data_IF_774759548249
#
_entry.id   IF_774759548249
#
_cell.length_a   1.000
_cell.length_b   1.000
_cell.length_c   1.000
_cell.angle_alpha   90.00
_cell.angle_beta   90.00
_cell.angle_gamma   90.00
#
_symmetry.space_group_name_H-M   'P 1'
#
loop_
_entity.id
_entity.type
_entity.pdbx_description
1 polymer ?
#
# COMPACT_ATOMS: atom_id res chain seq x y z
N UNK A 1 7.85 -7.88 -41.47
CA UNK A 1 8.16 -8.68 -40.20
C UNK A 1 7.25 -9.57 -39.05
N UNK A 2 7.53 -10.19 -39.22
CA UNK A 2 6.76 -11.76 -38.20
C UNK A 2 7.14 -11.19 -36.87
N UNK A 3 6.20 -10.50 -36.14
CA UNK A 3 6.32 -10.30 -34.20
C UNK A 3 6.74 -11.81 -34.29
N UNK A 4 7.38 -12.54 -33.68
CA UNK A 4 7.21 -13.62 -33.24
C UNK A 4 7.28 -13.39 -31.59
N UNK A 5 6.26 -13.96 -31.16
CA UNK A 5 5.63 -13.94 -29.59
C UNK A 5 6.67 -14.43 -28.68
N UNK A 6 6.99 -13.81 -27.78
CA UNK A 6 7.86 -14.53 -26.59
C UNK A 6 7.05 -15.55 -25.89
N UNK A 7 7.40 -16.72 -25.84
CA UNK A 7 7.01 -17.88 -25.17
C UNK A 7 7.20 -18.00 -23.29
N UNK A 8 8.56 -17.01 -23.40
CA UNK A 8 8.92 -17.10 -22.00
C UNK A 8 8.35 -16.07 -21.17
N UNK A 9 8.67 -14.99 -21.89
CA UNK A 9 7.88 -13.86 -21.19
C UNK A 9 5.92 -13.63 -20.73
N UNK A 10 5.54 -14.50 -22.02
CA UNK A 10 4.37 -15.48 -21.95
C UNK A 10 4.34 -15.80 -20.12
N UNK A 11 4.93 -17.38 -20.45
CA UNK A 11 5.00 -18.36 -19.53
C UNK A 11 5.41 -17.65 -17.90
N UNK A 12 6.19 -16.42 -17.78
CA UNK A 12 6.55 -15.68 -16.81
C UNK A 12 5.15 -14.78 -16.22
N UNK A 13 4.15 -14.23 -17.08
CA UNK A 13 2.79 -13.50 -16.88
C UNK A 13 1.97 -14.68 -16.62
N UNK A 14 1.80 -15.46 -16.72
CA UNK A 14 0.65 -16.44 -16.68
C UNK A 14 1.38 -17.29 -15.30
N UNK A 15 2.76 -17.58 -14.65
CA UNK A 15 3.26 -17.65 -13.64
C UNK A 15 3.06 -16.36 -12.70
N UNK A 16 2.98 -15.83 -13.27
CA UNK A 16 2.63 -14.49 -12.27
C UNK A 16 1.33 -14.27 -12.30
N UNK A 17 0.66 -14.30 -12.76
CA UNK A 17 -1.13 -14.43 -12.89
C UNK A 17 -1.39 -15.52 -11.61
N UNK A 18 -0.67 -16.75 -12.28
CA UNK A 18 -1.71 -17.90 -11.14
C UNK A 18 -1.36 -17.74 -9.67
N UNK A 19 0.00 -17.26 -9.71
CA UNK A 19 0.76 -16.90 -8.34
C UNK A 19 -0.52 -15.60 -7.94
N UNK A 20 -0.72 -14.78 -8.36
CA UNK A 20 -1.45 -14.12 -7.68
C UNK A 20 -3.28 -14.88 -7.77
N UNK A 21 -3.75 -15.50 -8.35
CA UNK A 21 -5.24 -16.22 -8.23
C UNK A 21 -5.10 -17.61 -7.12
N UNK A 22 -4.00 -18.07 -6.99
CA UNK A 22 -3.76 -19.39 -5.82
C UNK A 22 -3.66 -18.71 -4.45
N UNK A 23 -3.95 -17.62 -4.16
CA UNK A 23 -4.10 -16.61 -2.65
C UNK A 23 -5.35 -17.49 -2.57
N UNK A 24 -6.24 -18.34 -2.57
CA UNK A 24 -7.41 -18.64 -1.79
C UNK A 24 -7.72 -20.15 -1.72
N UNK A 25 -6.29 -21.07 -1.99
CA UNK A 25 -6.45 -22.46 -1.34
C UNK A 25 -4.96 -22.52 -0.64
N UNK A 26 -4.96 -23.28 0.67
CA UNK A 26 -3.97 -23.59 1.76
C UNK A 26 -2.72 -24.63 1.26
N UNK A 27 -1.89 -23.91 0.08
CA UNK A 27 -0.76 -24.50 -0.16
C UNK A 27 0.11 -23.34 0.02
N UNK A 28 1.61 -23.96 0.56
CA UNK A 28 2.13 -23.04 0.69
C UNK A 28 3.26 -22.30 -0.24
N UNK A 29 2.21 -21.30 -1.18
CA UNK A 29 3.05 -20.49 -1.98
C UNK A 29 3.80 -19.17 -1.34
N UNK A 30 5.18 -18.91 -1.73
CA UNK A 30 5.80 -17.87 -1.04
C UNK A 30 4.90 -16.66 -0.91
N UNK A 31 4.54 -16.12 0.19
CA UNK A 31 3.76 -14.87 0.16
C UNK A 31 4.70 -13.82 -0.23
N UNK A 32 4.41 -12.83 -1.13
CA UNK A 32 5.16 -11.92 -1.80
C UNK A 32 5.44 -11.03 -0.38
N UNK A 33 3.87 -10.62 0.12
CA UNK A 33 3.54 -9.84 1.53
C UNK A 33 4.11 -10.68 2.78
N UNK A 34 4.71 -10.25 3.41
CA UNK A 34 4.90 -10.57 5.13
C UNK A 34 4.28 -10.03 6.06
N UNK A 35 3.49 -10.48 7.09
CA UNK A 35 2.93 -9.40 8.31
C UNK A 35 3.33 -10.26 9.37
N UNK A 36 3.82 -9.52 11.02
CA UNK A 36 4.00 -10.27 11.69
C UNK A 36 2.56 -10.58 12.56
N UNK A 37 2.84 -12.30 12.72
CA UNK A 37 2.34 -12.87 14.00
C UNK A 37 2.28 -12.54 15.84
N UNK A 38 1.01 -12.81 16.41
CA UNK A 38 1.17 -12.73 17.46
C UNK A 38 2.61 -13.15 18.14
N UNK A 39 3.20 -12.28 18.85
CA UNK A 39 4.59 -12.69 19.93
C UNK A 39 5.54 -12.01 19.53
N UNK A 40 6.64 -12.49 19.60
CA UNK A 40 8.16 -11.79 19.43
C UNK A 40 8.88 -12.29 18.02
N UNK A 41 9.33 -11.85 17.06
CA UNK A 41 9.91 -12.39 15.55
C UNK A 41 10.95 -11.71 15.63
N UNK A 42 11.82 -11.73 14.58
CA UNK A 42 13.52 -11.15 14.27
C UNK A 42 13.55 -10.91 12.57
N UNK A 43 13.36 -9.71 12.15
CA UNK A 43 13.47 -9.37 10.72
C UNK A 43 14.74 -8.87 10.40
N UNK A 44 15.49 -8.57 9.40
CA UNK A 44 16.56 -7.97 8.58
C UNK A 44 15.15 -7.04 7.88
N UNK A 45 15.70 -5.18 7.75
CA UNK A 45 15.43 -4.67 6.84
C UNK A 45 16.29 -4.63 5.58
N UNK A 46 16.58 -4.66 4.32
CA UNK A 46 17.43 -4.49 3.74
C UNK A 46 17.88 -3.69 3.30
N UNK A 47 18.98 -2.97 2.45
CA UNK A 47 18.79 -1.90 1.50
C UNK A 47 17.74 -2.26 0.05
N UNK A 48 17.10 -1.09 0.15
CA UNK A 48 16.38 -0.92 -1.35
C UNK A 48 16.27 -0.52 -2.80
N UNK A 49 16.68 -1.74 -3.25
CA UNK A 49 17.13 -1.75 -4.56
C UNK A 49 16.11 -0.75 -5.45
N UNK A 50 15.10 -0.33 -5.08
CA UNK A 50 14.10 0.65 -5.91
C UNK A 50 14.32 2.13 -5.30
N UNK A 51 14.50 2.38 -3.89
CA UNK A 51 14.88 3.55 -3.33
C UNK A 51 16.27 3.35 -2.66
N UNK A 52 17.40 4.01 -3.43
CA UNK A 52 18.64 4.26 -2.66
C UNK A 52 18.65 5.28 -1.35
N UNK A 53 17.64 6.38 -1.25
CA UNK A 53 18.16 7.02 -0.33
C UNK A 53 17.68 6.57 1.07
N UNK A 54 16.45 5.80 1.04
CA UNK A 54 15.32 5.26 2.37
C UNK A 54 15.25 3.97 1.95
N UNK A 55 15.20 2.85 2.89
CA UNK A 55 15.24 1.56 2.48
C UNK A 55 13.36 1.27 2.85
N UNK A 56 12.76 2.21 2.64
CA UNK A 56 11.34 2.46 2.80
C UNK A 56 10.57 3.38 1.56
N UNK A 57 9.46 2.40 1.22
CA UNK A 57 8.57 2.94 0.03
C UNK A 57 7.71 3.33 0.69
N UNK A 58 6.74 4.75 0.34
CA UNK A 58 5.54 5.15 0.82
C UNK A 58 4.31 5.08 -0.31
N UNK A 59 3.37 4.96 -0.01
CA UNK A 59 2.60 5.14 -1.23
C UNK A 59 0.93 5.13 -0.41
N UNK A 60 0.12 5.59 -0.90
CA UNK A 60 -1.00 6.59 -0.95
C UNK A 60 -2.24 5.67 -1.51
N UNK A 61 -2.93 5.19 -0.60
CA UNK A 61 -4.08 4.17 -0.77
C UNK A 61 -5.41 4.73 -0.34
N UNK A 62 -6.70 4.61 -1.11
CA UNK A 62 -8.02 4.73 -0.63
C UNK A 62 -8.70 3.29 -0.10
N UNK A 63 -9.31 3.51 0.56
CA UNK A 63 -10.19 2.59 1.32
C UNK A 63 -11.68 2.76 1.07
N UNK A 64 -12.71 1.49 0.79
CA UNK A 64 -13.83 1.49 0.74
C UNK A 64 -14.77 2.51 -0.28
N UNK A 65 -13.41 3.06 -1.20
CA UNK A 65 -13.73 4.25 -2.30
C UNK A 65 -13.87 3.10 -3.96
N UNK A 66 -14.30 2.57 -4.24
CA UNK A 66 -14.04 1.72 -5.21
C UNK A 66 -14.58 0.52 -4.94
N UNK A 67 -13.28 -0.59 -5.83
CA UNK A 67 -12.83 -1.95 -5.73
C UNK A 67 -12.11 -1.26 -3.90
N UNK A 68 -12.13 -2.38 -3.35
CA UNK A 68 -11.57 -2.50 -1.67
C UNK A 68 -10.60 -1.69 -1.35
N UNK A 69 -9.55 -1.93 -2.29
CA UNK A 69 -8.75 -1.17 -1.82
C UNK A 69 -7.97 -0.48 -3.21
N UNK A 70 -7.54 0.83 -3.26
CA UNK A 70 -7.40 1.29 -4.94
C UNK A 70 -6.16 2.48 -4.21
N UNK A 71 -5.30 2.06 -4.99
CA UNK A 71 -3.67 2.67 -4.77
C UNK A 71 -4.02 4.09 -5.87
N UNK A 72 -3.83 5.10 -4.98
CA UNK A 72 -3.78 6.97 -5.77
C UNK A 72 -2.97 6.85 -6.92
N UNK A 73 -3.54 7.22 -8.12
CA UNK A 73 -2.58 7.79 -9.00
C UNK A 73 -1.40 8.76 -8.66
N UNK A 74 -1.28 9.79 -8.12
CA UNK A 74 -0.06 10.33 -7.24
C UNK A 74 1.08 9.51 -6.90
N UNK A 75 0.86 8.46 -6.67
CA UNK A 75 2.17 7.56 -5.76
C UNK A 75 2.55 7.33 -7.33
N UNK A 76 2.73 7.71 -8.69
CA UNK A 76 2.88 7.60 -10.28
C UNK A 76 3.59 9.19 -10.72
N UNK A 77 2.70 9.82 -9.67
CA UNK A 77 3.14 11.52 -10.55
C UNK A 77 1.83 11.80 -11.27
N UNK A 78 0.95 11.14 -10.71
CA UNK A 78 -0.71 11.36 -11.72
C UNK A 78 -1.17 12.60 -11.48
N UNK A 79 -1.95 13.19 -11.87
CA UNK A 79 -3.15 13.78 -11.01
C UNK A 79 -4.13 12.87 -10.38
N UNK A 80 -4.93 13.24 -9.32
CA UNK A 80 -5.41 12.55 -8.44
C UNK A 80 -7.18 12.96 -8.84
N UNK A 81 -8.28 12.87 -8.96
CA UNK A 81 -9.02 13.57 -8.88
C UNK A 81 -9.95 13.30 -7.01
N UNK A 82 -9.54 12.41 -6.83
CA UNK A 82 -10.16 12.37 -5.59
C UNK A 82 -9.35 13.65 -4.53
N UNK A 83 -8.21 13.58 -4.78
CA UNK A 83 -7.27 14.83 -3.69
C UNK A 83 -8.10 16.08 -3.89
N UNK A 84 -8.07 16.25 -5.28
CA UNK A 84 -8.49 17.67 -6.06
C UNK A 84 -9.71 17.90 -5.48
N UNK A 85 -10.72 16.54 -5.39
CA UNK A 85 -12.45 17.28 -5.01
C UNK A 85 -11.76 17.24 -3.73
N UNK A 86 -11.19 16.40 -2.63
CA UNK A 86 -11.07 16.71 -1.35
C UNK A 86 -10.21 18.69 -0.78
N UNK A 87 -9.73 18.44 -1.83
CA UNK A 87 -9.33 20.07 -1.54
C UNK A 87 -10.20 20.97 -1.64
N UNK A 88 -11.29 21.03 -2.46
CA UNK A 88 -12.29 21.72 -2.61
C UNK A 88 -13.41 21.20 -1.80
N UNK A 89 -13.34 20.72 -1.24
CA UNK A 89 -14.38 20.27 -0.28
C UNK A 89 -13.80 21.36 1.16
N UNK A 90 -12.81 20.71 1.41
CA UNK A 90 -11.65 22.03 2.83
C UNK A 90 -12.03 23.34 2.62
N UNK A 91 -12.01 24.14 0.97
CA UNK A 91 -11.78 25.49 0.74
C UNK A 91 -13.38 26.06 1.19
N UNK A 92 -14.42 24.88 0.93
CA UNK A 92 -15.71 25.21 1.38
C UNK A 92 -15.86 25.97 2.57
N UNK A 93 -15.05 26.11 3.41
CA UNK A 93 -15.68 26.15 4.95
C UNK A 93 -16.37 25.53 5.84
N UNK A 94 -17.08 24.25 4.88
CA UNK A 94 -18.61 23.81 4.97
C UNK A 94 -18.09 22.84 6.43
N UNK A 95 -18.27 22.32 7.43
CA UNK A 95 -17.96 21.52 8.55
C UNK A 95 -18.48 20.02 8.19
N UNK A 96 -19.70 20.13 7.35
CA UNK A 96 -20.01 18.76 6.57
C UNK A 96 -19.04 18.48 5.49
N UNK A 97 -18.89 19.29 4.42
CA UNK A 97 -17.86 18.94 3.90
C UNK A 97 -16.15 18.40 4.13
N UNK A 98 -16.00 19.03 5.30
CA UNK A 98 -14.54 18.66 6.17
C UNK A 98 -14.57 17.53 6.16
N UNK A 99 -16.01 16.94 7.15
CA UNK A 99 -16.10 15.66 7.37
C UNK A 99 -16.03 14.62 6.55
N UNK A 100 -16.38 14.97 5.23
CA UNK A 100 -16.34 14.15 4.02
C UNK A 100 -15.30 13.69 3.69
N UNK A 101 -14.31 15.05 3.42
CA UNK A 101 -12.76 15.21 3.05
C UNK A 101 -12.04 14.61 3.74
N UNK A 102 -12.23 14.86 5.19
CA UNK A 102 -11.23 13.53 6.02
C UNK A 102 -11.47 11.90 5.65
N UNK A 103 -12.53 11.79 5.36
CA UNK A 103 -12.87 10.55 5.30
C UNK A 103 -12.26 9.95 3.83
N UNK A 104 -12.46 10.74 3.08
CA UNK A 104 -11.93 10.65 1.30
C UNK A 104 -10.15 10.68 1.36
N UNK A 105 -9.50 11.08 2.24
CA UNK A 105 -7.88 11.45 2.46
C UNK A 105 -7.73 9.87 2.31
N UNK A 106 -6.26 9.78 1.53
CA UNK A 106 -5.39 8.78 1.55
C UNK A 106 -4.75 8.24 2.22
N UNK A 107 -4.82 6.88 2.83
CA UNK A 107 -3.56 6.65 3.90
C UNK A 107 -2.50 6.25 3.44
N UNK A 108 -1.64 6.92 3.80
CA UNK A 108 -0.66 6.57 3.74
C UNK A 108 0.02 4.99 4.16
N UNK A 109 1.00 4.16 3.74
CA UNK A 109 1.21 2.45 4.18
C UNK A 109 2.55 2.51 3.52
N UNK A 110 3.41 2.14 4.45
CA UNK A 110 4.65 2.23 4.14
C UNK A 110 5.43 0.92 4.11
N UNK A 111 6.09 0.67 2.85
CA UNK A 111 6.68 -1.41 2.37
C UNK A 111 8.06 -1.24 2.70
N UNK A 112 8.94 -1.74 3.30
CA UNK A 112 10.09 -2.34 3.84
C UNK A 112 10.62 -3.95 3.39
N UNK A 113 11.28 -3.85 2.26
CA UNK A 113 12.17 -5.15 1.54
C UNK A 113 12.67 -5.58 3.16
N UNK A 114 12.10 -7.16 3.73
CA UNK A 114 12.68 -7.72 4.60
C UNK A 114 12.91 -8.98 4.64
N UNK A 115 13.95 -9.58 5.30
CA UNK A 115 14.18 -10.93 5.07
C UNK A 115 14.11 -11.21 6.74
N UNK A 116 13.45 -12.87 6.54
CA UNK A 116 12.38 -13.05 7.94
C UNK A 116 14.09 -13.74 8.54
N UNK A 117 14.02 -14.04 9.87
CA UNK A 117 15.68 -14.41 10.09
C UNK A 117 14.89 -16.20 10.46
N UNK A 118 15.67 -16.90 9.79
CA UNK A 118 15.64 -18.51 9.59
C UNK A 118 14.80 -19.07 8.52
N UNK A 119 14.45 -17.74 7.87
CA UNK A 119 13.85 -18.41 6.30
C UNK A 119 14.47 -17.18 5.70
N UNK A 120 15.83 -16.80 5.51
CA UNK A 120 17.02 -16.56 4.50
C UNK A 120 16.46 -17.17 2.96
N UNK A 121 16.41 -18.35 3.16
CA UNK A 121 16.36 -18.75 1.77
C UNK A 121 14.93 -18.55 1.06
N UNK A 122 13.96 -18.33 1.86
CA UNK A 122 12.51 -17.78 1.34
C UNK A 122 12.82 -16.53 0.24
N UNK A 123 13.61 -15.59 0.54
CA UNK A 123 14.12 -14.10 -0.15
C UNK A 123 13.35 -12.91 0.95
N UNK A 124 13.42 -12.21 -0.51
CA UNK A 124 13.09 -11.05 -0.04
C UNK A 124 11.47 -10.78 0.56
N UNK A 125 11.00 -9.87 1.65
CA UNK A 125 9.57 -10.38 1.51
C UNK A 125 9.04 -8.61 1.60
N UNK A 126 7.87 -7.96 1.45
CA UNK A 126 7.27 -7.21 1.64
C UNK A 126 6.67 -6.91 2.94
N UNK A 127 6.91 -6.06 3.70
CA UNK A 127 6.32 -6.30 5.26
C UNK A 127 5.49 -4.59 4.78
N UNK A 128 4.03 -4.77 4.76
CA UNK A 128 3.69 -3.20 5.14
C UNK A 128 2.91 -2.63 6.31
N UNK A 129 3.77 -1.41 6.64
CA UNK A 129 3.09 -1.13 8.40
C UNK A 129 2.49 0.34 8.38
N UNK A 130 1.92 1.01 8.94
CA UNK A 130 1.44 2.05 9.49
C UNK A 130 2.38 3.07 9.91
N UNK A 131 1.74 4.17 10.24
CA UNK A 131 2.55 5.43 10.50
C UNK A 131 3.32 5.04 11.71
N UNK A 132 2.86 4.30 13.12
CA UNK A 132 3.64 4.49 14.28
C UNK A 132 5.14 3.65 13.94
N UNK A 133 4.50 2.49 13.76
CA UNK A 133 6.27 1.48 12.95
C UNK A 133 6.93 2.17 12.07
N UNK A 134 6.66 3.46 11.37
CA UNK A 134 7.50 4.11 10.11
C UNK A 134 8.02 4.99 11.32
N UNK A 135 7.47 6.25 12.06
CA UNK A 135 7.96 6.97 13.13
C UNK A 135 9.29 5.64 14.05
N UNK A 136 9.39 5.28 14.81
CA UNK A 136 10.31 3.71 15.33
C UNK A 136 10.73 3.72 14.32
N UNK A 137 11.14 3.51 13.06
CA UNK A 137 12.21 3.08 12.34
C UNK A 137 13.01 4.35 12.15
N UNK A 138 12.30 5.36 11.81
CA UNK A 138 12.65 6.97 11.94
C UNK A 138 13.46 7.58 12.55
N UNK A 139 13.39 7.00 13.89
CA UNK A 139 13.78 7.67 14.76
C UNK A 139 15.44 6.69 15.26
N UNK A 140 14.80 5.33 15.23
CA UNK A 140 15.83 4.62 14.93
C UNK A 140 17.08 4.70 14.25
N UNK A 141 16.25 5.28 13.08
CA UNK A 141 17.69 5.59 11.60
C UNK A 141 18.45 6.79 11.89
N UNK A 142 17.36 7.98 12.63
CA UNK A 142 18.04 9.37 13.17
C UNK A 142 19.50 9.24 14.71
N UNK A 143 19.43 7.67 15.10
CA UNK A 143 20.05 7.53 16.57
C UNK A 143 21.64 7.07 15.92
N UNK A 144 22.54 7.74 16.09
CA UNK A 144 23.97 8.06 15.88
C UNK A 144 24.96 6.45 16.03
N UNK A 145 23.76 5.98 17.48
CA UNK A 145 24.63 4.86 18.27
C UNK A 145 24.03 3.44 17.70
N UNK A 146 23.15 3.39 16.71
CA UNK A 146 22.19 2.25 16.04
C UNK A 146 23.05 2.22 14.40
N UNK A 147 23.14 3.28 13.75
CA UNK A 147 23.95 3.56 12.64
C UNK A 147 23.10 3.07 11.65
N UNK A 148 23.56 2.83 10.81
CA UNK A 148 22.35 1.78 9.23
C UNK A 148 22.39 0.67 9.44
N UNK A 149 21.55 0.71 10.42
CA UNK A 149 20.91 -1.13 10.63
C UNK A 149 20.45 -2.05 9.72
N UNK A 150 20.62 -1.20 7.93
CA UNK A 150 20.37 -2.20 7.20
C UNK A 150 21.68 -2.18 6.22
N UNK A 151 22.74 -2.33 6.77
CA UNK A 151 23.89 -2.34 6.26
C UNK A 151 24.15 -4.29 6.10
N UNK A 152 24.81 -4.58 5.11
CA UNK A 152 24.65 -5.93 3.89
C UNK A 152 25.58 -6.32 5.60
N UNK A 153 26.54 -5.92 6.19
CA UNK A 153 27.69 -6.53 6.94
C UNK A 153 27.45 -5.98 7.96
N UNK A 154 27.58 -5.22 8.74
CA UNK A 154 27.03 -4.63 9.89
C UNK A 154 26.50 -3.99 10.55
N UNK A 155 24.98 -4.48 9.65
CA UNK A 155 23.98 -4.10 10.20
C UNK A 155 22.78 -4.81 11.18
N UNK A 156 21.71 -4.27 11.43
CA UNK A 156 21.10 -4.72 12.80
C UNK A 156 19.54 -5.36 12.15
N UNK A 157 19.81 -6.55 13.07
CA UNK A 157 18.17 -7.16 13.12
C UNK A 157 17.31 -6.25 13.84
N UNK A 158 15.77 -6.16 13.63
CA UNK A 158 14.85 -5.49 14.26
C UNK A 158 14.31 -6.33 14.96
N UNK A 159 13.87 -6.45 16.29
CA UNK A 159 13.01 -7.05 17.04
C UNK A 159 11.86 -6.89 16.52
N UNK A 160 10.69 -7.41 16.81
CA UNK A 160 9.15 -7.09 16.74
C UNK A 160 8.66 -7.50 17.79
N UNK A 161 7.85 -7.23 18.48
CA UNK A 161 6.69 -7.74 19.34
C UNK A 161 4.96 -7.16 18.90
N UNK A 162 4.44 -8.35 18.54
CA UNK A 162 2.79 -7.66 18.27
C UNK A 162 1.99 -8.50 19.44
N UNK A 163 1.32 -7.39 19.82
CA UNK A 163 0.31 -8.05 20.42
C UNK A 163 -0.94 -7.93 19.83
N UNK A 164 -2.19 -8.89 20.42
CA UNK A 164 -3.44 -8.75 19.76
C UNK A 164 -3.78 -7.94 20.17
N UNK A 165 -5.27 -8.07 19.65
CA UNK A 165 -6.56 -6.95 20.34
C UNK A 165 -7.37 -7.02 21.70
N UNK A 166 -6.97 -8.57 22.32
CA UNK A 166 -7.05 -8.31 23.93
C UNK A 166 -6.02 -7.67 24.75
N UNK A 167 -4.79 -7.31 23.90
CA UNK A 167 -4.21 -6.56 25.05
C UNK A 167 -4.08 -5.21 24.47
N UNK A 168 -4.56 -4.88 23.48
CA UNK A 168 -4.37 -3.40 22.76
C UNK A 168 -5.93 -2.66 22.77
N UNK A 169 -6.73 -3.44 23.50
CA UNK A 169 -8.41 -2.91 23.25
C UNK A 169 -8.71 -2.49 22.11
N UNK A 170 -8.26 -2.41 20.93
CA UNK A 170 -8.64 -2.36 19.73
C UNK A 170 -8.59 -3.18 18.71
N UNK A 171 -9.49 -3.44 17.87
CA UNK A 171 -9.98 -5.07 17.06
C UNK A 171 -8.53 -4.75 16.60
N UNK A 172 -7.72 -4.38 16.36
CA UNK A 172 -5.97 -4.31 15.63
C UNK A 172 -5.06 -5.15 16.26
N UNK A 173 -4.04 -6.00 15.84
CA UNK A 173 -3.21 -5.97 16.48
C UNK A 173 -1.86 -5.01 16.16
N UNK A 174 -1.31 -4.66 17.13
CA UNK A 174 -0.04 -3.50 17.81
C UNK A 174 0.93 -4.13 17.56
N UNK A 175 2.04 -3.41 16.88
CA UNK A 175 3.62 -4.08 16.20
C UNK A 175 4.75 -2.95 17.04
N UNK A 176 5.49 -3.29 17.80
CA UNK A 176 6.67 -2.49 18.02
C UNK A 176 7.91 -3.40 17.86
N UNK A 177 8.43 -2.18 17.57
CA UNK A 177 9.58 -2.44 16.87
C UNK A 177 11.17 -1.91 18.09
N UNK A 178 12.22 -2.63 17.79
CA UNK A 178 13.35 -2.16 18.18
C UNK A 178 14.90 -3.08 17.61
N UNK A 179 16.15 -2.29 17.65
CA UNK A 179 17.31 -2.88 16.71
C UNK A 179 17.55 -4.14 17.80
N UNK A 180 18.37 -5.14 17.23
CA UNK A 180 19.00 -5.90 18.10
C UNK A 180 20.93 -4.86 18.29
N UNK A 181 20.91 -5.05 19.67
CA UNK A 181 22.17 -4.45 19.96
C UNK A 181 23.56 -5.19 19.50
N UNK A 182 23.17 -6.77 18.78
CA UNK A 182 24.21 -6.96 18.08
C UNK A 182 24.30 -6.97 16.51
N UNK A 183 25.70 -6.42 16.03
CA UNK A 183 25.00 -6.74 14.74
C UNK A 183 25.77 -7.71 14.02
N UNK A 184 25.25 -7.98 12.89
CA UNK A 184 24.86 -9.12 12.55
C UNK A 184 24.97 -8.72 10.89
N UNK A 185 25.98 -9.69 9.59
CA UNK A 185 25.58 -9.35 8.25
C UNK A 185 24.15 -10.11 8.16
N UNK A 186 23.75 -9.87 7.08
CA UNK A 186 22.31 -10.29 6.17
C UNK A 186 22.49 -11.58 6.02
N UNK A 187 23.51 -12.34 5.37
CA UNK A 187 23.77 -13.80 5.48
C UNK A 187 25.19 -13.73 5.45
N UNK A 188 25.91 -15.50 5.72
CA UNK A 188 26.86 -15.83 5.61
C UNK A 188 27.13 -16.17 4.11
N UNK A 189 26.12 -16.70 3.73
CA UNK A 189 26.17 -17.09 1.86
C UNK A 189 25.84 -15.89 1.24
N UNK A 190 26.76 -15.80 0.89
CA UNK A 190 26.92 -14.73 -0.18
C UNK A 190 25.87 -14.64 -1.81
N UNK A 191 25.95 -16.09 -2.19
CA UNK A 191 24.79 -16.59 -3.23
C UNK A 191 23.78 -16.21 -2.09
N UNK A 192 23.38 -16.70 -1.60
CA UNK A 192 21.66 -15.71 -1.12
C UNK A 192 21.95 -14.02 -0.19
N UNK A 193 22.83 -13.37 -0.54
CA UNK A 193 22.92 -12.07 -0.19
C UNK A 193 22.98 -11.54 -1.34
N UNK A 194 23.65 -12.23 -2.50
CA UNK A 194 23.21 -11.44 -4.22
C UNK A 194 21.66 -11.72 -3.95
N UNK A 195 20.75 -13.07 -3.84
CA UNK A 195 19.45 -13.39 -3.97
C UNK A 195 19.17 -12.35 -3.79
N UNK A 196 18.68 -12.02 -2.12
CA UNK A 196 18.60 -10.61 -1.62
C UNK A 196 18.55 -9.36 -2.10
N UNK A 197 19.70 -8.75 -2.72
CA UNK A 197 19.89 -7.84 -3.22
C UNK A 197 19.27 -7.11 -4.55
N UNK A 198 19.48 -8.53 -5.39
CA UNK A 198 18.94 -8.49 -6.76
C UNK A 198 17.48 -8.60 -7.21
N UNK A 199 16.91 -9.75 -6.25
CA UNK A 199 15.39 -9.97 -6.42
C UNK A 199 14.64 -9.51 -5.52
N UNK A 200 14.64 -8.38 -5.41
CA UNK A 200 13.66 -7.51 -4.34
C UNK A 200 12.36 -7.10 -5.35
N UNK A 201 11.40 -7.69 -4.74
CA UNK A 201 10.01 -7.03 -5.13
C UNK A 201 9.82 -5.67 -5.04
N UNK A 202 9.29 -4.60 -6.14
CA UNK A 202 8.94 -3.17 -6.06
C UNK A 202 7.21 -2.89 -5.32
N UNK A 203 7.01 -2.69 -4.56
CA UNK A 203 5.75 -2.02 -4.38
C UNK A 203 4.88 -1.42 -5.62
N UNK A 204 5.22 -1.06 -6.07
CA UNK A 204 4.78 0.01 -7.42
C UNK A 204 4.15 -0.82 -8.51
N UNK A 205 4.92 -2.17 -8.55
CA UNK A 205 5.00 -2.72 -9.89
C UNK A 205 3.81 -4.00 -9.18
N UNK A 206 3.41 -3.97 -7.60
CA UNK A 206 2.16 -4.90 -7.01
C UNK A 206 1.06 -4.75 -7.28
N UNK A 207 0.63 -3.22 -6.91
CA UNK A 207 -0.14 -2.79 -7.30
C UNK A 207 -0.26 -2.13 -8.31
N UNK A 208 -1.83 -1.77 -8.76
CA UNK A 208 -2.38 -1.82 -10.01
C UNK A 208 -2.28 -0.46 -9.98
N UNK A 209 -2.14 0.20 -11.13
CA UNK A 209 -2.21 1.89 -11.35
C UNK A 209 -3.39 1.99 -12.40
N UNK A 210 -4.44 2.57 -11.38
CA UNK A 210 -5.93 2.89 -11.48
C UNK A 210 -5.60 4.11 -12.76
N UNK A 211 -6.34 4.62 -13.85
CA UNK A 211 -6.59 5.29 -14.41
C UNK A 211 -7.34 7.16 -13.47
N UNK A 212 -7.04 7.87 -14.24
CA UNK A 212 -7.90 9.10 -13.33
C UNK A 212 -9.80 8.54 -13.77
N UNK A 213 -9.72 8.48 -14.89
CA UNK A 213 -11.28 7.53 -14.99
C UNK A 213 -11.70 6.67 -14.37
N UNK A 214 -10.98 5.71 -13.64
CA UNK A 214 -11.16 4.58 -13.02
C UNK A 214 -11.27 5.22 -11.83
N UNK A 215 -10.75 6.28 -11.20
CA UNK A 215 -10.85 6.83 -9.95
C UNK A 215 -11.89 7.23 -9.58
N UNK A 216 -12.11 8.34 -10.63
CA UNK A 216 -13.37 8.90 -10.92
C UNK A 216 -14.68 8.55 -10.42
N UNK A 217 -14.74 7.46 -11.20
CA UNK A 217 -16.01 6.52 -11.51
C UNK A 217 -16.25 5.77 -9.75
N UNK A 218 -14.89 5.07 -9.34
CA UNK A 218 -14.82 4.97 -8.13
C UNK A 218 -15.34 5.51 -7.05
N UNK A 219 -15.11 7.33 -7.15
CA UNK A 219 -15.50 7.69 -6.26
C UNK A 219 -17.03 8.62 -6.70
N UNK A 220 -17.45 8.43 -7.53
CA UNK A 220 -19.07 8.76 -7.89
C UNK A 220 -19.90 7.50 -7.39
N UNK A 221 -19.41 6.21 -7.36
CA UNK A 221 -19.86 5.09 -7.21
C UNK A 221 -20.18 5.62 -5.44
N UNK A 222 -19.24 5.56 -5.01
CA UNK A 222 -19.00 5.85 -3.25
C UNK A 222 -19.72 7.84 -3.02
N UNK A 223 -20.21 7.73 -3.45
CA UNK A 223 -20.95 9.63 -3.55
C UNK A 223 -22.16 9.13 -3.44
N UNK A 224 -22.70 8.26 -4.51
CA UNK A 224 -23.82 7.77 -4.88
C UNK A 224 -24.41 5.99 -4.73
N UNK A 225 -24.40 5.77 -3.51
CA UNK A 225 -24.96 4.17 -2.95
C UNK A 225 -26.35 4.09 -4.00
N UNK A 226 -26.17 3.78 -5.00
CA UNK A 226 -27.89 3.18 -5.73
C UNK A 226 -28.12 2.31 -4.99
N UNK A 227 -29.21 1.96 -4.69
CA UNK A 227 -30.39 1.00 -4.24
C UNK A 227 -29.76 -0.61 -4.83
N UNK A 228 -28.47 -1.42 -4.37
CA UNK A 228 -27.90 -2.49 -4.41
C UNK A 228 -27.65 -2.87 -3.18
N UNK A 229 -28.96 -3.05 -2.44
CA UNK A 229 -28.55 -4.27 -1.55
C UNK A 229 -28.67 -5.66 -1.88
N UNK A 230 -26.88 -5.89 -1.71
CA UNK A 230 -26.95 -7.54 -1.99
C UNK A 230 -25.66 -8.24 -2.86
N UNK A 231 -24.40 -7.79 -2.27
CA UNK A 231 -23.63 -9.11 -2.59
C UNK A 231 -22.11 -8.86 -1.99
N UNK A 232 -21.87 -9.41 -0.72
CA UNK A 232 -21.06 -9.03 -0.22
C UNK A 232 -20.55 -10.77 -0.15
N UNK A 233 -19.76 -11.29 -1.50
CA UNK A 233 -18.89 -12.38 -1.36
C UNK A 233 -17.52 -12.05 -1.07
N UNK A 234 -16.70 -13.12 0.14
CA UNK A 234 -15.26 -13.68 -0.25
C UNK A 234 -13.98 -12.45 0.09
N UNK A 235 -13.58 -12.11 0.97
CA UNK A 235 -12.19 -11.61 0.88
C UNK A 235 -10.98 -12.69 0.76
N UNK A 236 -10.27 -11.62 -0.24
CA UNK A 236 -8.74 -11.73 -0.31
C UNK A 236 -8.26 -10.86 1.19
N UNK A 237 -7.35 -12.00 2.00
CA UNK A 237 -6.83 -11.44 3.14
C UNK A 237 -5.51 -10.62 2.76
N UNK A 238 -5.83 -8.57 2.48
CA UNK A 238 -5.16 -7.99 2.77
C UNK A 238 -5.21 -7.53 4.01
N UNK A 239 -4.16 -7.32 5.01
CA UNK A 239 -4.89 -6.71 6.35
C UNK A 239 -5.19 -5.46 6.59
N UNK A 240 -5.91 -5.07 6.57
CA UNK A 240 -6.58 -3.90 6.46
C UNK A 240 -6.59 -3.60 8.24
N UNK A 241 -6.08 -2.37 8.84
CA UNK A 241 -6.93 -1.81 9.80
C UNK A 241 -7.38 -0.46 9.85
N UNK A 242 -8.59 -0.80 10.05
CA UNK A 242 -9.72 0.36 9.35
C UNK A 242 -10.90 0.40 10.07
N UNK A 243 -11.91 0.88 10.99
CA UNK A 243 -13.33 0.71 11.42
C UNK A 243 -14.11 0.28 10.13
N UNK A 244 -14.92 -0.89 10.14
CA UNK A 244 -16.06 -0.59 9.62
C UNK A 244 -17.35 0.10 10.29
N UNK A 245 -16.99 1.23 9.81
CA UNK A 245 -18.19 2.16 9.98
C UNK A 245 -19.02 2.26 8.83
N UNK A 246 -20.29 1.73 8.36
CA UNK A 246 -21.24 2.02 7.39
C UNK A 246 -21.31 3.14 7.32
N UNK A 247 -21.11 4.25 6.64
CA UNK A 247 -21.68 5.51 6.22
C UNK A 247 -22.60 5.71 5.10
N UNK A 248 -24.00 5.30 5.39
CA UNK A 248 -24.60 5.75 4.30
C UNK A 248 -25.05 7.02 4.41
N UNK A 249 -24.61 8.09 3.39
CA UNK A 249 -24.96 9.15 2.99
C UNK A 249 -26.54 9.21 2.85
N UNK A 250 -26.76 10.31 2.86
CA UNK A 250 -28.42 10.90 3.00
C UNK A 250 -28.62 10.50 1.24
N UNK A 251 -29.25 10.07 0.44
CA UNK A 251 -29.34 10.02 -0.80
C UNK A 251 -29.93 11.39 -1.89
N UNK A 252 -30.78 12.28 -1.64
CA UNK A 252 -30.26 14.01 -1.69
C UNK A 252 -29.44 14.97 -1.63
N UNK A 253 -28.02 14.56 -0.56
CA UNK A 253 -27.24 14.97 -0.57
C UNK A 253 -25.69 14.13 -1.09
N UNK A 254 -25.85 13.25 -1.43
CA UNK A 254 -25.02 12.51 -2.33
C UNK A 254 -25.36 12.53 -4.04
N UNK A 255 -26.61 13.01 -4.38
CA UNK A 255 -26.85 13.54 -5.55
C UNK A 255 -25.85 15.07 -5.65
N UNK A 256 -26.41 16.22 -4.71
CA UNK A 256 -25.93 17.12 -4.67
C UNK A 256 -24.35 17.12 -4.53
N UNK A 257 -23.57 16.18 -3.92
CA UNK A 257 -22.20 16.40 -4.11
C UNK A 257 -21.15 15.15 -5.36
N UNK A 258 -22.42 14.43 -6.26
CA UNK A 258 -22.17 14.40 -7.39
C UNK A 258 -21.67 15.21 -8.68
N UNK A 259 -22.85 15.82 -8.21
CA UNK A 259 -23.20 16.80 -9.50
C UNK A 259 -22.15 18.20 -9.12
N UNK A 260 -21.62 18.24 -7.69
CA UNK A 260 -19.96 19.21 -7.48
C UNK A 260 -18.84 18.98 -7.39
N UNK A 261 -19.25 17.19 -7.80
CA UNK A 261 -17.82 16.51 -8.19
C UNK A 261 -17.94 16.94 -9.64
N UNK A 262 -18.63 16.55 -10.41
CA UNK A 262 -18.74 16.59 -12.13
C UNK A 262 -18.47 18.10 -12.49
N UNK A 263 -19.15 19.25 -11.87
CA UNK A 263 -19.00 20.67 -12.07
C UNK A 263 -17.51 20.87 -12.01
N UNK A 264 -16.48 20.05 -11.45
CA UNK A 264 -15.00 20.59 -11.07
C UNK A 264 -14.35 20.16 -12.45
N UNK A 265 -14.80 19.00 -12.87
CA UNK A 265 -14.34 18.32 -13.85
C UNK A 265 -14.92 18.73 -15.63
N UNK A 266 -15.43 19.90 -15.42
CA UNK A 266 -16.38 19.86 -16.82
C UNK A 266 -15.92 20.64 -17.53
N UNK A 267 -15.04 21.86 -16.90
CA UNK A 267 -13.98 22.74 -17.72
C UNK A 267 -12.73 21.92 -18.30
N UNK A 268 -12.32 21.00 -18.36
CA UNK A 268 -11.06 20.09 -18.16
C UNK A 268 -11.65 19.37 -19.73
N UNK A 269 -12.88 19.56 -20.61
CA UNK A 269 -13.12 19.08 -21.78
C UNK A 269 -12.85 19.89 -22.63
N UNK A 270 -13.10 21.43 -22.41
CA UNK A 270 -13.28 22.56 -23.76
C UNK A 270 -11.93 23.08 -24.18
N UNK A 271 -11.18 23.10 -23.57
CA UNK A 271 -9.96 24.00 -23.39
C UNK A 271 -8.49 23.41 -24.82
N UNK A 272 -9.09 21.76 -25.16
CA UNK A 272 -8.77 21.40 -26.22
C UNK A 272 -8.57 21.76 -27.61
N UNK A 273 -9.84 22.44 -27.97
CA UNK A 273 -10.47 22.89 -29.32
C UNK A 273 -9.70 24.09 -29.83
N UNK A 274 -9.20 25.27 -29.71
CA UNK A 274 -8.71 26.60 -29.73
C UNK A 274 -7.41 26.41 -29.61
N UNK A 275 -6.26 25.96 -30.86
CA UNK A 275 -5.40 25.99 -31.32
C UNK A 275 -5.29 26.97 -32.39
N UNK A 276 -5.02 28.41 -32.39
CA UNK A 276 -5.07 29.47 -33.71
C UNK A 276 -4.14 29.14 -34.55
N UNK A 277 -4.13 28.52 -35.87
CA UNK A 277 -3.44 27.94 -36.57
C UNK A 277 -2.22 29.37 -37.01
#
# INVERSE_FOLDING_TARGET
KKVIMDLNLIKQRLESLNKQSSNNTGGKGKSLFWKPSIGKQVVRVVPNKHNKQIPFTEMLFYYGIGPRVMASPQNWGEKDPIQEFTKQLRQSGDKENWRLAKKLDAKTRIFAPIVVRGEEEEGVKLWQFGKQVYQDFLNMASDEEIGDFTDIVGGRDIKLTTVGPEVTGTPYNSTSVGPSLKTSPISNDQNVVKNILENQPNPMDVFKKHTFDEVKAGLQEFLSPDEQEGSISSEPSVPFDGEKKNYSLDTNKGKAKVDQFDDLFKDDKEEKNDLPF
#
